data_IF_265301544675
#
_entry.id   IF_265301544675
#
_cell.length_a   1.000
_cell.length_b   1.000
_cell.length_c   1.000
_cell.angle_alpha   90.00
_cell.angle_beta   90.00
_cell.angle_gamma   90.00
#
_symmetry.space_group_name_H-M   'P 1'
#
loop_
_entity.id
_entity.type
_entity.pdbx_description
1 polymer ?
#
# COMPACT_ATOMS: atom_id res chain seq x y z
N UNK A 1 -11.38 9.10 4.17
CA UNK A 1 -9.94 9.31 3.82
C UNK A 1 -9.70 7.77 3.32
N UNK A 2 -9.12 7.86 2.43
CA UNK A 2 -8.77 6.68 1.92
C UNK A 2 -7.66 5.86 2.65
N UNK A 3 -8.32 4.31 2.58
CA UNK A 3 -7.79 3.76 3.55
C UNK A 3 -7.42 2.12 2.42
N UNK A 4 -6.16 1.87 2.33
CA UNK A 4 -6.03 0.27 1.82
C UNK A 4 -5.36 1.00 -0.15
N UNK A 5 -4.50 -0.12 0.22
CA UNK A 5 -4.18 -0.48 -1.05
C UNK A 5 -4.65 -1.68 -2.30
N UNK A 6 -5.07 -2.09 -2.97
CA UNK A 6 -5.77 -3.10 -3.57
C UNK A 6 -4.99 -3.74 -4.26
N UNK A 7 -4.51 -4.92 -4.20
CA UNK A 7 -3.52 -5.27 -5.31
C UNK A 7 -4.45 -6.64 -6.26
N UNK A 8 -4.16 -6.45 -7.58
CA UNK A 8 -5.12 -7.29 -8.75
C UNK A 8 -3.99 -7.94 -9.61
N UNK A 9 -4.81 -9.42 -10.03
CA UNK A 9 -4.11 -10.02 -10.66
C UNK A 9 -4.60 -10.16 -11.88
N UNK A 10 -4.43 -10.67 -12.75
CA UNK A 10 -5.01 -10.34 -14.29
C UNK A 10 -4.91 -11.94 -14.80
N UNK A 11 -6.26 -12.50 -14.80
CA UNK A 11 -6.12 -14.00 -15.76
C UNK A 11 -7.13 -13.98 -16.59
N UNK A 12 -7.31 -14.53 -18.15
CA UNK A 12 -8.35 -14.77 -19.04
C UNK A 12 -8.32 -13.52 -19.54
N UNK A 13 -8.14 -12.26 -19.22
CA UNK A 13 -8.46 -10.87 -19.94
C UNK A 13 -9.13 -9.85 -18.64
N UNK A 14 -9.57 -10.58 -17.32
CA UNK A 14 -10.19 -10.34 -16.34
C UNK A 14 -9.20 -9.95 -15.13
N UNK A 15 -9.55 -8.55 -14.58
CA UNK A 15 -8.91 -8.04 -13.42
C UNK A 15 -9.79 -9.10 -12.20
N UNK A 16 -8.94 -9.34 -11.61
CA UNK A 16 -9.45 -10.15 -9.60
C UNK A 16 -8.70 -9.68 -8.51
N UNK A 17 -9.69 -8.74 -7.74
CA UNK A 17 -8.85 -8.54 -6.20
C UNK A 17 -8.40 -9.57 -5.58
N UNK A 18 -7.07 -9.16 -5.07
CA UNK A 18 -6.02 -10.94 -4.59
C UNK A 18 -5.39 -10.45 -2.89
N UNK A 19 -6.28 -8.97 -2.73
CA UNK A 19 -5.40 -8.62 -1.54
C UNK A 19 -6.46 -7.39 -1.16
N UNK A 20 -5.73 -6.63 0.01
CA UNK A 20 -6.67 -5.56 0.51
C UNK A 20 -4.79 -5.22 1.54
N UNK A 21 -4.47 -4.40 1.14
CA UNK A 21 -2.99 -4.10 1.97
C UNK A 21 -3.48 -2.90 2.52
N UNK A 22 -2.93 -2.62 3.79
CA UNK A 22 -3.39 -1.78 4.85
C UNK A 22 -1.81 -1.19 5.56
N UNK A 23 -1.11 0.12 6.27
CA UNK A 23 -0.36 0.14 7.05
C UNK A 23 -0.79 -0.37 8.49
N UNK A 24 0.03 -1.13 8.93
CA UNK A 24 -0.39 -1.88 10.28
C UNK A 24 -0.69 -0.93 11.76
N UNK A 25 0.30 0.42 11.31
CA UNK A 25 -0.05 1.24 12.45
C UNK A 25 -0.89 2.70 11.59
N UNK A 26 -1.19 2.63 10.68
CA UNK A 26 -1.62 3.67 10.00
C UNK A 26 -3.33 3.94 10.85
N UNK A 27 -3.35 5.23 11.10
CA UNK A 27 -4.21 6.21 11.95
C UNK A 27 -5.06 6.46 10.49
N UNK A 28 -6.29 7.47 10.67
CA UNK A 28 -6.62 8.18 10.18
C UNK A 28 -6.41 9.79 9.80
N UNK A 29 -5.84 9.94 8.92
CA UNK A 29 -5.26 11.00 8.18
C UNK A 29 -3.72 11.32 7.69
N UNK A 30 -3.06 10.28 7.54
CA UNK A 30 -1.83 10.37 7.24
C UNK A 30 -1.61 9.37 5.93
N UNK A 31 -3.05 9.58 5.15
CA UNK A 31 -2.62 9.34 3.52
C UNK A 31 -2.57 8.43 3.25
N UNK A 32 -2.16 7.04 3.66
CA UNK A 32 -1.58 5.87 3.12
C UNK A 32 -2.39 5.60 1.76
N UNK A 33 -1.32 5.06 1.00
CA UNK A 33 -1.39 5.04 -0.60
C UNK A 33 -1.66 6.29 -1.50
N UNK A 34 -1.10 7.41 -1.17
CA UNK A 34 -1.16 8.29 -1.63
C UNK A 34 -0.51 8.69 -2.82
N UNK A 35 0.93 7.53 -2.48
CA UNK A 35 1.54 7.65 -4.10
C UNK A 35 2.07 5.85 -3.56
N UNK A 36 2.32 5.33 -4.69
CA UNK A 36 2.61 3.81 -5.18
C UNK A 36 3.56 3.54 -6.17
N UNK A 37 4.71 2.90 -5.50
CA UNK A 37 5.95 2.68 -6.90
C UNK A 37 5.98 0.85 -6.73
N UNK A 38 6.03 0.69 -7.92
CA UNK A 38 6.00 -0.81 -8.15
C UNK A 38 7.84 -1.16 -8.87
N UNK A 39 8.28 -2.11 -8.34
CA UNK A 39 9.36 -2.73 -8.79
C UNK A 39 9.56 -4.38 -9.10
N UNK A 40 9.28 -4.79 -9.91
CA UNK A 40 9.53 -6.54 -9.90
C UNK A 40 7.81 -6.84 -9.00
N UNK A 41 8.64 -7.87 -7.94
CA UNK A 41 7.33 -8.03 -6.82
C UNK A 41 7.27 -6.94 -5.82
N UNK A 42 8.24 -5.76 -5.89
CA UNK A 42 7.85 -5.24 -4.88
C UNK A 42 6.95 -3.78 -5.16
N UNK A 43 6.54 -3.87 -3.91
CA UNK A 43 5.85 -2.28 -4.08
C UNK A 43 6.05 -1.53 -2.85
N UNK A 44 6.26 0.22 -3.16
CA UNK A 44 6.34 1.21 -2.01
C UNK A 44 5.02 2.07 -2.01
N UNK A 45 4.69 2.08 -0.90
CA UNK A 45 3.58 3.01 -1.14
C UNK A 45 3.76 3.62 0.41
N UNK A 46 3.51 5.23 0.00
CA UNK A 46 3.89 6.23 0.90
C UNK A 46 2.09 6.59 1.08
N UNK A 47 2.87 7.56 2.79
CA UNK A 47 1.78 7.86 3.54
C UNK A 47 2.61 9.06 4.26
N UNK A 48 1.91 10.19 3.48
CA UNK A 48 2.65 11.60 3.84
C UNK A 48 2.25 12.12 5.06
N UNK A 49 1.19 12.01 5.82
CA UNK A 49 0.71 12.44 6.96
C UNK A 49 1.29 11.44 8.49
N UNK A 50 2.27 10.19 8.16
CA UNK A 50 2.17 9.34 8.84
C UNK A 50 3.21 10.30 10.65
N UNK A 51 2.73 9.67 11.01
CA UNK A 51 3.00 10.08 12.69
C UNK A 51 4.07 9.15 12.90
N UNK A 52 5.39 8.88 11.95
CA UNK A 52 6.59 8.37 12.41
C UNK A 52 7.41 9.24 13.58
N UNK A 53 7.48 9.09 14.28
CA UNK A 53 8.03 9.74 15.57
C UNK A 53 8.07 11.46 16.19
N UNK A 54 7.07 12.13 15.07
CA UNK A 54 6.56 13.53 15.14
C UNK A 54 5.39 13.41 14.33
N UNK A 55 4.72 14.41 14.17
CA UNK A 55 3.72 15.18 13.58
C UNK A 55 4.12 15.07 11.92
N UNK A 56 2.85 14.36 11.43
CA UNK A 56 3.00 14.62 9.96
C UNK A 56 4.26 14.19 9.24
N UNK A 57 5.81 13.75 9.75
CA UNK A 57 6.97 13.35 8.75
C UNK A 57 6.94 12.26 7.98
N UNK A 58 5.29 11.69 7.67
CA UNK A 58 5.57 10.80 6.86
C UNK A 58 6.30 9.43 6.99
N UNK A 59 5.84 8.62 5.99
CA UNK A 59 6.37 6.84 6.53
C UNK A 59 6.32 6.54 4.62
N UNK A 60 7.17 4.83 4.63
CA UNK A 60 6.73 4.54 3.33
C UNK A 60 6.85 3.30 3.85
N UNK A 61 5.66 2.13 3.15
CA UNK A 61 5.70 0.72 3.69
C UNK A 61 6.17 0.14 2.56
N UNK A 62 6.97 -0.82 2.53
CA UNK A 62 7.27 -2.17 1.65
C UNK A 62 6.34 -3.13 1.51
N UNK A 63 5.65 -3.48 0.23
CA UNK A 63 5.21 -4.59 0.32
C UNK A 63 5.72 -5.36 -0.76
N UNK A 64 5.93 -6.91 -0.41
CA UNK A 64 6.49 -8.10 -1.21
C UNK A 64 5.33 -9.15 -2.03
N UNK A 65 5.25 -9.34 -2.83
CA UNK A 65 4.55 -10.14 -3.75
C UNK A 65 4.78 -11.09 -4.48
N UNK A 66 4.52 -12.36 -3.17
CA UNK A 66 5.62 -13.61 -3.24
C UNK A 66 3.73 -14.65 -3.30
N UNK A 67 4.49 -15.84 -3.96
CA UNK A 67 3.50 -16.80 -4.42
C UNK A 67 1.81 -16.29 -4.64
N UNK A 68 1.95 -15.38 -5.07
CA UNK A 68 0.94 -15.12 -5.56
C UNK A 68 -0.49 -14.18 -4.59
N UNK A 69 0.44 -13.48 -3.84
CA UNK A 69 -0.08 -13.05 -2.70
C UNK A 69 0.66 -11.51 -2.26
N UNK A 70 0.18 -10.16 -1.94
CA UNK A 70 0.77 -9.35 -1.55
C UNK A 70 0.99 -9.19 0.01
#
# INVERSE_FOLDING_TARGET
MHKCFYGFTRSGGSWSQTAKLTAADGAGGDFFGYSVSVDGNTALVGAMSQDAGAADTGAAYVFAYENGSW
#
